data_IF_025963660904
#
_entry.id   IF_025963660904
#
_cell.length_a   1.000
_cell.length_b   1.000
_cell.length_c   1.000
_cell.angle_alpha   90.00
_cell.angle_beta   90.00
_cell.angle_gamma   90.00
#
_symmetry.space_group_name_H-M   'P 1'
#
loop_
_entity.id
_entity.type
_entity.pdbx_description
1 polymer ?
#
# COMPACT_ATOMS: atom_id res chain seq x y z
N UNK A 1 23.17 42.71 -20.97
CA UNK A 1 22.56 41.80 -22.91
C UNK A 1 23.43 40.31 -22.63
N UNK A 2 23.02 39.34 -22.03
CA UNK A 2 21.59 39.04 -21.99
C UNK A 2 21.47 38.46 -20.64
N UNK A 3 19.90 38.96 -20.07
CA UNK A 3 19.19 38.91 -19.50
C UNK A 3 18.72 37.17 -19.82
N UNK A 4 18.38 36.47 -18.88
CA UNK A 4 17.52 34.99 -18.46
C UNK A 4 18.45 33.98 -18.33
N UNK A 5 17.82 33.29 -17.18
CA UNK A 5 16.41 33.03 -16.83
C UNK A 5 16.34 31.84 -15.34
N UNK A 6 16.31 32.65 -14.38
CA UNK A 6 15.52 31.92 -13.63
C UNK A 6 14.83 30.52 -13.17
N UNK A 7 15.15 29.92 -12.30
CA UNK A 7 14.53 28.91 -12.04
C UNK A 7 14.52 27.32 -11.45
N UNK A 8 14.33 27.86 -10.06
CA UNK A 8 13.94 26.88 -9.01
C UNK A 8 14.75 25.50 -8.60
N UNK A 9 15.17 25.25 -7.21
CA UNK A 9 14.78 24.32 -6.54
C UNK A 9 13.90 22.82 -6.72
N UNK A 10 14.57 22.23 -6.93
CA UNK A 10 13.82 20.86 -7.22
C UNK A 10 14.44 19.74 -6.54
N UNK A 11 13.91 19.51 -5.23
CA UNK A 11 13.92 18.07 -4.44
C UNK A 11 15.03 17.71 -4.65
N UNK A 12 15.38 16.79 -3.56
CA UNK A 12 16.10 15.42 -2.75
C UNK A 12 15.14 14.66 -3.50
N UNK A 13 15.28 14.12 -4.57
CA UNK A 13 14.88 12.84 -4.80
C UNK A 13 15.52 11.21 -4.33
N UNK A 14 14.91 10.53 -3.11
CA UNK A 14 16.45 9.73 -3.01
C UNK A 14 16.50 8.66 -4.32
N UNK A 15 17.61 8.81 -4.78
CA UNK A 15 18.77 7.65 -5.17
C UNK A 15 18.45 6.33 -4.80
N UNK A 16 17.20 5.94 -4.98
CA UNK A 16 17.12 4.10 -4.43
C UNK A 16 16.96 3.56 -5.50
N UNK A 17 18.31 3.30 -6.45
CA UNK A 17 18.66 2.06 -7.27
C UNK A 17 17.63 1.35 -7.69
N UNK A 18 17.38 1.61 -8.81
CA UNK A 18 16.96 0.28 -10.37
C UNK A 18 18.05 -0.42 -10.57
N UNK A 19 17.01 -1.58 -10.06
CA UNK A 19 17.85 -2.92 -10.31
C UNK A 19 17.16 -4.05 -9.41
N UNK A 20 16.81 -4.63 -8.54
CA UNK A 20 15.96 -5.54 -7.94
C UNK A 20 14.56 -5.39 -6.85
N UNK A 21 13.57 -4.63 -8.04
CA UNK A 21 12.48 -4.67 -7.25
C UNK A 21 11.69 -5.56 -7.34
N UNK A 22 12.09 -6.87 -6.85
CA UNK A 22 11.52 -8.23 -7.27
C UNK A 22 9.50 -7.86 -6.16
N UNK A 23 9.08 -9.21 -6.65
CA UNK A 23 7.86 -9.19 -5.98
C UNK A 23 7.71 -9.07 -5.03
N UNK A 24 8.54 -9.61 -4.11
CA UNK A 24 8.68 -9.86 -2.70
C UNK A 24 8.96 -8.57 -2.44
N UNK A 25 9.52 -7.45 -2.82
CA UNK A 25 9.83 -6.61 -2.30
C UNK A 25 8.72 -5.23 -2.02
N UNK A 26 7.81 -5.14 -3.07
CA UNK A 26 6.48 -4.67 -3.23
C UNK A 26 5.30 -5.52 -2.59
N UNK A 27 5.54 -6.31 -2.31
CA UNK A 27 4.48 -7.62 -1.45
C UNK A 27 4.92 -7.41 -0.21
N UNK A 28 6.00 -6.75 0.12
CA UNK A 28 6.67 -6.66 1.89
C UNK A 28 6.31 -4.98 1.82
N UNK A 29 6.29 -4.15 1.02
CA UNK A 29 5.25 -2.55 1.00
C UNK A 29 4.38 -2.64 0.96
N UNK A 30 3.18 -3.88 0.50
CA UNK A 30 1.88 -4.12 0.31
C UNK A 30 1.69 -4.08 1.87
N UNK A 31 2.21 -5.08 2.05
CA UNK A 31 1.93 -5.68 3.97
C UNK A 31 1.92 -4.94 4.99
N UNK A 32 3.36 -3.97 5.08
CA UNK A 32 3.41 -2.93 5.46
C UNK A 32 2.59 -1.63 5.77
N UNK A 33 2.27 -0.87 4.57
CA UNK A 33 1.01 -0.70 4.38
C UNK A 33 -0.09 -0.78 4.31
N UNK A 34 -0.87 -1.92 4.40
CA UNK A 34 -1.68 -2.84 5.06
C UNK A 34 -1.77 -2.86 6.19
N UNK A 35 -0.56 -2.95 6.97
CA UNK A 35 -0.42 -2.66 8.50
C UNK A 35 -1.04 -1.52 9.15
N UNK A 36 -0.31 -0.50 8.25
CA UNK A 36 -0.73 0.91 8.99
C UNK A 36 -1.84 1.63 8.85
N UNK A 37 -2.47 0.55 7.91
CA UNK A 37 -4.46 0.69 7.81
C UNK A 37 -5.04 0.45 8.44
N UNK A 38 -5.66 -0.24 10.06
CA UNK A 38 -6.29 -0.30 11.14
C UNK A 38 -7.82 -0.75 10.40
N UNK A 39 -8.43 0.39 9.67
CA UNK A 39 -9.34 0.43 9.10
C UNK A 39 -9.83 -0.97 7.60
N UNK A 40 -8.85 -1.42 7.63
CA UNK A 40 -8.65 -2.55 7.03
C UNK A 40 -8.89 -3.70 7.46
N UNK A 41 -8.48 -4.20 8.56
CA UNK A 41 -7.80 -5.38 9.44
C UNK A 41 -8.76 -5.68 10.85
N UNK A 42 -8.48 -3.86 11.74
CA UNK A 42 -9.44 -4.00 13.07
C UNK A 42 -10.58 -3.49 12.78
N UNK A 43 -11.29 -4.87 13.32
CA UNK A 43 -12.92 -4.30 13.02
C UNK A 43 -13.48 -3.80 14.51
N UNK A 44 -12.44 -4.32 15.32
CA UNK A 44 -12.60 -3.04 16.68
C UNK A 44 -12.43 -1.68 16.66
N UNK A 45 -11.72 -0.31 15.45
CA UNK A 45 -11.62 0.93 15.17
C UNK A 45 -13.05 1.61 15.25
N UNK A 46 -13.08 2.23 15.44
CA UNK A 46 -14.16 3.02 14.39
C UNK A 46 -14.34 3.13 13.26
N UNK A 47 -12.92 3.51 12.45
CA UNK A 47 -12.92 3.93 11.33
C UNK A 47 -13.51 2.18 10.51
N UNK A 48 -13.39 1.53 10.94
CA UNK A 48 -13.33 0.28 10.15
C UNK A 48 -14.57 0.12 9.71
N UNK A 49 -15.73 1.33 10.03
CA UNK A 49 -17.22 1.18 9.50
C UNK A 49 -17.09 2.45 8.46
N UNK A 50 -16.10 3.05 8.15
CA UNK A 50 -15.37 4.42 7.13
C UNK A 50 -15.61 3.69 5.73
N UNK A 51 -16.61 3.87 5.16
CA UNK A 51 -16.30 2.77 3.71
C UNK A 51 -15.34 3.80 2.69
N UNK A 52 -15.58 5.08 3.01
CA UNK A 52 -14.16 6.32 2.31
C UNK A 52 -12.97 5.98 2.53
N UNK A 53 -12.49 5.68 3.66
CA UNK A 53 -11.33 5.15 4.40
C UNK A 53 -10.94 3.98 4.02
N UNK A 54 -11.80 3.14 3.83
CA UNK A 54 -11.72 1.77 3.18
C UNK A 54 -11.09 1.63 1.60
N UNK A 55 -12.03 2.31 0.81
CA UNK A 55 -12.04 2.98 -0.53
C UNK A 55 -10.70 3.27 -0.49
N UNK A 56 -9.93 4.98 0.09
CA UNK A 56 -8.91 5.12 0.01
C UNK A 56 -7.50 3.94 0.32
N UNK A 57 -7.67 3.00 1.44
CA UNK A 57 -6.71 2.78 1.40
C UNK A 57 -6.46 1.55 0.77
N UNK A 58 -7.44 0.82 0.12
CA UNK A 58 -7.76 -0.23 -1.52
C UNK A 58 -7.30 0.81 -2.24
N UNK A 59 -7.16 1.80 -2.63
CA UNK A 59 -6.76 3.05 -4.04
C UNK A 59 -5.13 2.76 -3.85
N UNK A 60 -4.52 3.26 -2.32
CA UNK A 60 -3.17 3.18 -2.31
C UNK A 60 -2.51 1.38 -2.82
N UNK A 61 -3.17 0.60 -1.85
CA UNK A 61 -2.73 -0.28 -1.82
C UNK A 61 -2.77 -1.60 -3.30
N UNK A 62 -4.08 -0.53 -4.45
CA UNK A 62 -4.22 -0.90 -5.66
C UNK A 62 -2.91 -0.57 -6.76
N UNK A 63 -2.59 0.64 -6.39
CA UNK A 63 -1.59 1.58 -7.21
C UNK A 63 0.34 0.50 -6.70
N UNK A 64 0.00 0.08 -5.63
CA UNK A 64 1.32 -0.72 -5.38
C UNK A 64 1.12 -2.23 -5.85
N UNK A 65 0.11 -2.61 -6.12
CA UNK A 65 -0.42 -3.80 -6.22
C UNK A 65 -0.22 -4.44 -8.09
N UNK A 66 -0.66 -3.25 -8.43
CA UNK A 66 -0.33 -3.02 -9.76
C UNK A 66 1.04 -3.15 -10.20
N UNK A 67 2.26 -2.36 -9.54
CA UNK A 67 3.34 -2.48 -9.75
C UNK A 67 4.12 -3.63 -9.75
N UNK A 68 3.39 -5.20 -8.83
CA UNK A 68 3.66 -6.54 -9.05
C UNK A 68 2.92 -7.30 -10.70
N UNK A 69 1.76 -6.97 -10.26
CA UNK A 69 0.89 -7.46 -11.43
C UNK A 69 0.31 -6.41 -12.02
N UNK A 70 0.28 -6.32 -13.21
CA UNK A 70 -0.31 -5.27 -14.15
C UNK A 70 -1.77 -5.90 -14.55
N UNK A 71 -2.13 -5.23 -14.75
CA UNK A 71 -3.96 -6.18 -14.84
C UNK A 71 -4.63 -6.22 -13.49
N UNK A 72 -3.94 -6.19 -12.26
CA UNK A 72 -4.70 -6.40 -11.20
C UNK A 72 -6.07 -5.74 -10.65
N UNK A 73 -7.23 -6.11 -10.35
CA UNK A 73 -8.41 -5.28 -10.32
C UNK A 73 -7.94 -4.86 -8.87
N UNK A 74 -9.26 -3.86 -8.47
CA UNK A 74 -9.66 -3.56 -6.68
C UNK A 74 -10.05 -4.90 -5.96
N UNK A 75 -10.54 -6.11 -6.69
CA UNK A 75 -10.98 -6.84 -6.83
C UNK A 75 -9.98 -8.01 -6.22
N UNK A 76 -9.35 -8.38 -7.05
CA UNK A 76 -7.96 -9.22 -6.50
C UNK A 76 -7.47 -8.61 -5.18
N UNK A 77 -6.60 -7.38 -5.11
CA UNK A 77 -6.67 -6.85 -3.76
C UNK A 77 -7.34 -6.78 -2.55
N UNK A 78 -8.57 -7.12 -2.89
CA UNK A 78 -9.71 -7.39 -1.65
C UNK A 78 -9.69 -9.01 -1.12
N UNK A 79 -9.72 -9.47 -2.61
CA UNK A 79 -9.29 -11.44 -2.27
C UNK A 79 -8.27 -11.16 -1.35
N UNK A 80 -6.82 -10.64 -1.92
CA UNK A 80 -5.42 -10.78 -1.44
C UNK A 80 -5.83 -10.61 0.16
N UNK A 81 -6.46 -9.34 0.17
CA UNK A 81 -6.64 -8.88 1.97
C UNK A 81 -7.30 -9.64 2.99
N UNK A 82 -8.48 -10.26 1.97
CA UNK A 82 -9.35 -10.82 2.79
C UNK A 82 -8.29 -12.30 3.41
N UNK A 83 -7.75 -13.21 2.29
CA UNK A 83 -6.55 -14.32 2.91
C UNK A 83 -6.01 -13.56 3.94
N UNK A 84 -4.94 -12.46 3.94
CA UNK A 84 -4.04 -12.26 4.82
C UNK A 84 -4.91 -11.84 5.77
N UNK A 85 -6.40 -11.37 6.15
CA UNK A 85 -6.94 -10.92 7.17
C UNK A 85 -7.06 -12.56 7.89
N UNK A 86 -7.73 -13.09 7.36
CA UNK A 86 -7.83 -14.81 7.56
C UNK A 86 -6.95 -15.68 8.22
N UNK A 87 -5.85 -15.22 7.44
CA UNK A 87 -3.97 -15.70 8.14
C UNK A 87 -3.76 -15.06 9.14
N UNK A 88 -3.97 -13.60 9.54
CA UNK A 88 -3.62 -12.89 10.45
C UNK A 88 -4.76 -13.18 12.24
N UNK A 89 -5.79 -12.92 11.43
CA UNK A 89 -6.66 -13.44 12.36
C UNK A 89 -6.73 -15.05 12.97
N UNK A 90 -6.12 -15.66 12.47
CA UNK A 90 -5.93 -17.32 12.71
C UNK A 90 -4.64 -17.10 13.56
N UNK A 91 -3.07 -16.07 13.32
CA UNK A 91 -1.81 -16.01 14.39
C UNK A 91 -2.46 -15.38 15.30
N UNK A 92 -2.98 -14.27 15.43
CA UNK A 92 -3.65 -13.94 16.74
C UNK A 92 -4.28 -14.55 17.74
N UNK A 93 -5.54 -15.51 17.03
CA UNK A 93 -6.19 -16.20 17.80
C UNK A 93 -5.41 -17.58 18.32
N UNK A 94 -4.09 -18.02 17.88
CA UNK A 94 -3.17 -18.82 18.28
C UNK A 94 -2.20 -18.23 19.09
N UNK A 95 -1.93 -17.04 19.28
CA UNK A 95 -1.21 -16.44 20.54
C UNK A 95 -1.90 -15.75 21.62
N UNK A 96 -3.09 -16.58 22.12
CA UNK A 96 -3.96 -16.24 23.14
C UNK A 96 -4.18 -17.75 23.49
#
# INVERSE_FOLDING_TARGET
>A
MEDENSIQSENSVDTVDDATLTEKHYLSVFIKTWETYPELWNTSCKSYRDTVKKNNALDKLLDIYNKIKPNSMREDVKRKINSLRTNFRKEIKNIH
#
